data_IF_649146314695
#
_entry.id   IF_649146314695
#
_cell.length_a   1.000
_cell.length_b   1.000
_cell.length_c   1.000
_cell.angle_alpha   90.00
_cell.angle_beta   90.00
_cell.angle_gamma   90.00
#
_symmetry.space_group_name_H-M   'P 1'
#
loop_
_entity.id
_entity.type
_entity.pdbx_description
1 polymer ?
#
# COMPACT_ATOMS: atom_id res chain seq x y z
N UNK A 1 11.92 4.79 -3.03
CA UNK A 1 10.37 4.29 -3.10
C UNK A 1 9.40 5.33 -3.73
N UNK A 2 9.20 6.07 -3.46
CA UNK A 2 7.74 7.16 -3.73
C UNK A 2 8.16 6.96 -5.48
N UNK A 3 9.25 7.40 -6.29
CA UNK A 3 8.86 6.75 -7.77
C UNK A 3 8.25 5.29 -7.81
N UNK A 4 8.64 4.36 -7.60
CA UNK A 4 7.98 2.87 -7.58
C UNK A 4 6.73 3.00 -7.63
N UNK A 5 5.86 3.70 -6.26
CA UNK A 5 4.27 4.15 -6.22
C UNK A 5 3.85 4.90 -7.39
N UNK A 6 4.57 6.00 -7.33
CA UNK A 6 4.05 7.04 -8.67
C UNK A 6 3.92 5.92 -10.16
N UNK A 7 5.17 5.50 -10.34
CA UNK A 7 5.43 4.86 -11.51
C UNK A 7 4.16 3.57 -11.93
N UNK A 8 3.90 3.58 -11.05
CA UNK A 8 3.07 1.89 -11.21
C UNK A 8 1.66 2.27 -10.93
N UNK A 9 1.27 3.13 -9.97
CA UNK A 9 -0.45 4.00 -9.80
C UNK A 9 -0.81 5.05 -10.86
N UNK A 10 0.20 5.02 -11.52
CA UNK A 10 0.15 5.89 -12.64
C UNK A 10 -0.06 5.23 -13.11
N UNK A 11 0.69 4.15 -13.92
CA UNK A 11 0.37 3.12 -15.50
C UNK A 11 -1.05 2.43 -14.79
N UNK A 12 -1.70 2.12 -13.38
CA UNK A 12 -3.15 1.48 -13.68
C UNK A 12 -3.99 2.47 -13.23
N UNK A 13 -4.08 3.95 -12.66
CA UNK A 13 -4.90 4.47 -12.95
C UNK A 13 -5.32 4.97 -14.42
N UNK A 14 -4.28 4.99 -15.35
CA UNK A 14 -4.72 5.11 -16.72
C UNK A 14 -5.21 4.66 -17.19
N UNK A 15 -4.73 3.31 -16.55
CA UNK A 15 -5.31 2.00 -17.35
C UNK A 15 -6.84 1.77 -17.00
N UNK A 16 -6.79 2.19 -15.73
CA UNK A 16 -8.60 1.78 -15.46
C UNK A 16 -9.45 3.26 -15.59
N UNK A 17 -8.92 4.14 -15.45
CA UNK A 17 -9.74 5.43 -15.90
C UNK A 17 -9.75 6.10 -17.06
N UNK A 18 -8.42 6.02 -17.87
CA UNK A 18 -8.38 6.11 -19.49
C UNK A 18 -8.19 7.92 -19.02
N UNK A 19 -8.88 8.60 -19.85
CA UNK A 19 -9.18 9.98 -19.75
C UNK A 19 -9.60 10.50 -18.64
N UNK A 20 -10.08 9.88 -17.63
CA UNK A 20 -10.52 10.88 -16.49
C UNK A 20 -9.12 10.24 -15.35
N UNK A 21 -8.43 9.76 -15.70
CA UNK A 21 -6.99 9.70 -14.67
C UNK A 21 -6.25 11.14 -15.25
N UNK A 22 -6.35 11.99 -14.09
CA UNK A 22 -4.93 12.78 -13.49
C UNK A 22 -4.30 12.07 -13.04
N UNK A 23 -2.70 12.51 -13.51
CA UNK A 23 -1.77 11.95 -13.04
C UNK A 23 -1.48 11.91 -11.76
N UNK A 24 -1.06 10.94 -10.81
CA UNK A 24 -0.81 11.49 -9.40
C UNK A 24 0.70 11.95 -9.36
N UNK A 25 0.97 13.08 -8.92
CA UNK A 25 2.31 14.16 -8.67
C UNK A 25 2.65 13.95 -7.27
N UNK A 26 3.92 13.95 -7.06
CA UNK A 26 4.73 14.07 -5.99
C UNK A 26 4.40 14.66 -4.25
N UNK A 27 3.59 15.78 -4.04
CA UNK A 27 2.66 16.10 -3.49
C UNK A 27 1.18 15.70 -3.30
N UNK A 28 1.19 15.18 -3.93
CA UNK A 28 -0.42 14.37 -4.24
C UNK A 28 -0.35 13.41 -3.53
N UNK A 29 0.55 12.25 -3.85
CA UNK A 29 1.24 11.39 -2.86
C UNK A 29 1.29 11.43 -1.52
N UNK A 30 2.32 12.60 -0.93
CA UNK A 30 2.75 12.73 0.38
C UNK A 30 1.39 13.04 0.95
N UNK A 31 0.29 13.82 0.21
CA UNK A 31 -1.52 14.30 0.62
C UNK A 31 -1.77 13.04 0.91
N UNK A 32 -1.86 12.19 0.41
CA UNK A 32 -2.49 10.73 0.31
C UNK A 32 -2.04 10.19 1.47
N UNK A 33 -0.99 10.10 1.50
CA UNK A 33 -0.27 9.37 2.90
C UNK A 33 -0.59 9.73 4.08
N UNK A 34 -0.55 11.18 3.69
CA UNK A 34 -0.88 12.23 5.14
C UNK A 34 -2.30 12.14 5.53
N UNK A 35 -3.70 11.69 4.61
CA UNK A 35 -4.83 11.18 4.96
C UNK A 35 -4.89 9.94 5.68
N UNK A 36 -3.90 9.21 4.99
CA UNK A 36 -4.02 8.07 5.55
C UNK A 36 -3.59 7.29 6.97
N UNK A 37 -2.00 8.43 7.40
CA UNK A 37 -1.89 8.75 8.49
C UNK A 37 -3.02 9.52 9.85
N UNK A 38 -3.51 10.48 9.04
CA UNK A 38 -4.51 10.98 9.95
C UNK A 38 -5.89 10.17 10.33
N UNK A 39 -6.13 9.06 9.43
CA UNK A 39 -6.88 8.01 9.70
C UNK A 39 -6.40 6.80 10.75
N UNK A 40 -5.09 7.11 10.97
CA UNK A 40 -5.04 5.90 11.68
C UNK A 40 -4.84 6.71 13.05
N UNK A 41 -4.73 8.32 13.23
CA UNK A 41 -4.77 8.67 14.77
C UNK A 41 -5.27 8.73 14.97
N UNK A 42 -6.46 8.61 14.30
CA UNK A 42 -7.92 8.56 15.09
C UNK A 42 -8.81 7.74 14.97
N UNK A 43 -8.34 6.88 14.61
CA UNK A 43 -8.76 5.25 14.58
C UNK A 43 -10.10 4.87 13.56
N UNK A 44 -9.98 6.32 12.96
CA UNK A 44 -11.18 6.29 11.47
C UNK A 44 -11.36 4.97 10.54
N UNK A 45 -10.91 3.81 10.81
CA UNK A 45 -10.70 2.40 9.86
C UNK A 45 -12.23 2.13 9.73
N UNK A 46 -12.82 2.42 10.88
CA UNK A 46 -14.28 1.52 10.41
C UNK A 46 -15.42 2.59 10.68
N UNK A 47 -14.78 3.74 10.31
CA UNK A 47 -16.14 4.91 9.60
C UNK A 47 -15.49 4.75 8.22
N UNK A 48 -17.72 5.20 7.73
CA UNK A 48 -17.52 5.03 6.29
C UNK A 48 -16.61 6.09 5.24
N UNK A 49 -16.04 6.08 4.33
CA UNK A 49 -15.61 7.18 3.44
C UNK A 49 -16.65 8.35 3.16
N UNK A 50 -18.18 8.11 3.10
CA UNK A 50 -19.32 9.11 3.13
C UNK A 50 -19.02 10.00 4.19
N UNK A 51 -19.26 9.22 5.54
CA UNK A 51 -18.85 10.09 6.72
C UNK A 51 -17.81 10.95 6.73
N UNK A 52 -16.57 10.25 6.63
CA UNK A 52 -15.38 10.94 6.81
C UNK A 52 -15.17 12.30 6.13
N UNK A 53 -15.88 12.36 4.79
CA UNK A 53 -15.86 13.55 3.74
C UNK A 53 -17.22 14.02 3.64
N UNK A 54 -17.85 14.11 4.59
CA UNK A 54 -19.24 14.25 4.76
C UNK A 54 -19.15 16.11 5.10
N UNK A 55 -19.81 17.03 4.93
CA UNK A 55 -20.08 18.21 5.29
C UNK A 55 -20.38 18.74 6.35
N UNK A 56 -21.68 17.92 6.73
CA UNK A 56 -22.38 17.70 7.93
C UNK A 56 -21.55 17.35 8.96
N UNK A 57 -21.08 16.37 9.23
CA UNK A 57 -20.73 15.23 10.44
C UNK A 57 -19.33 15.27 9.70
N UNK A 58 -18.68 15.41 8.59
CA UNK A 58 -17.32 14.94 8.75
C UNK A 58 -16.47 16.02 9.20
N UNK A 59 -15.51 15.45 8.95
CA UNK A 59 -13.93 16.72 9.63
C UNK A 59 -13.49 17.64 8.43
N UNK A 60 -13.59 18.34 8.28
CA UNK A 60 -13.36 19.73 7.96
C UNK A 60 -12.15 19.35 6.59
N UNK A 61 -11.00 18.56 7.63
CA UNK A 61 -9.63 18.46 7.57
C UNK A 61 -9.16 17.66 6.57
N UNK A 62 -10.40 16.41 6.15
CA UNK A 62 -10.29 15.28 4.84
C UNK A 62 -10.53 16.00 3.77
N UNK A 63 -11.56 16.99 3.59
CA UNK A 63 -11.73 17.69 2.53
C UNK A 63 -11.07 18.91 2.27
N UNK A 64 -10.18 19.37 3.15
CA UNK A 64 -9.18 20.04 2.97
C UNK A 64 -8.00 19.78 2.52
N UNK A 65 -7.68 18.89 2.07
CA UNK A 65 -6.59 18.17 1.57
C UNK A 65 -7.07 17.52 0.07
N UNK A 66 -7.80 16.67 0.32
CA UNK A 66 -8.46 16.46 -1.48
C UNK A 66 -9.88 15.76 -1.41
N UNK A 67 -10.70 15.65 -2.42
CA UNK A 67 -11.87 15.49 -2.53
C UNK A 67 -11.71 13.97 -2.41
N UNK A 68 -13.21 13.30 -2.06
CA UNK A 68 -13.53 12.05 -1.72
C UNK A 68 -13.54 11.42 -2.64
N UNK A 69 -13.95 11.56 -3.89
CA UNK A 69 -13.64 10.91 -5.66
C UNK A 69 -11.87 10.94 -5.74
N UNK A 70 -11.30 11.74 -5.66
CA UNK A 70 -9.53 11.59 -5.84
C UNK A 70 -9.35 10.36 -4.87
N UNK A 71 -9.48 10.95 -3.97
CA UNK A 71 -9.12 10.25 -2.63
C UNK A 71 -9.10 7.97 -2.96
N UNK A 72 -10.70 8.09 -3.25
CA UNK A 72 -11.17 6.63 -3.83
C UNK A 72 -10.40 6.36 -4.95
N UNK A 73 -10.22 7.49 -6.10
CA UNK A 73 -9.80 7.18 -7.54
C UNK A 73 -8.05 6.69 -7.10
N UNK A 74 -7.41 7.03 -6.56
CA UNK A 74 -6.20 6.71 -6.13
C UNK A 74 -5.93 5.36 -5.35
N UNK A 75 -7.18 5.45 -4.38
CA UNK A 75 -6.92 4.13 -3.57
C UNK A 75 -7.08 2.98 -4.43
N UNK A 76 -7.64 3.02 -5.63
CA UNK A 76 -8.41 1.63 -6.50
C UNK A 76 -7.29 1.72 -7.73
N UNK A 77 -6.30 2.73 -7.73
CA UNK A 77 -5.14 2.41 -8.81
C UNK A 77 -3.88 2.84 -8.04
N UNK A 78 -3.75 2.53 -6.83
CA UNK A 78 -2.69 2.45 -5.87
C UNK A 78 -1.84 0.48 -6.14
N UNK A 79 -0.66 0.88 -6.46
CA UNK A 79 -0.04 -0.22 -6.85
C UNK A 79 1.49 0.28 -7.00
N UNK A 80 2.30 -0.91 -6.14
CA UNK A 80 3.75 -0.49 -6.17
C UNK A 80 4.39 -2.20 -7.05
N UNK A 81 3.95 -2.67 -8.23
CA UNK A 81 4.51 -3.66 -9.09
C UNK A 81 3.69 -3.44 -10.19
N UNK A 82 4.37 -3.77 -11.33
CA UNK A 82 3.49 -4.44 -12.80
C UNK A 82 3.25 -5.53 -13.07
N UNK A 83 2.25 -5.53 -13.10
CA UNK A 83 1.01 -6.36 -13.51
C UNK A 83 1.65 -7.41 -14.70
N UNK A 84 2.58 -6.75 -15.68
CA UNK A 84 2.34 -7.39 -16.73
C UNK A 84 3.74 -8.51 -16.45
N UNK A 85 4.79 -8.27 -15.62
CA UNK A 85 6.04 -9.14 -14.86
C UNK A 85 5.78 -10.14 -14.14
N UNK A 86 4.19 -9.85 -13.30
CA UNK A 86 3.95 -10.95 -12.03
C UNK A 86 3.75 -12.10 -12.02
N UNK A 87 3.23 -12.51 -13.44
CA UNK A 87 3.19 -14.44 -13.87
C UNK A 87 4.39 -14.95 -13.43
N UNK A 88 5.77 -14.50 -14.11
CA UNK A 88 7.06 -15.11 -14.31
C UNK A 88 7.62 -15.00 -12.12
N UNK A 89 7.19 -13.71 -11.62
CA UNK A 89 7.69 -13.56 -10.91
C UNK A 89 7.42 -14.26 -9.72
N UNK A 90 6.02 -15.02 -9.98
CA UNK A 90 5.04 -15.74 -9.09
C UNK A 90 5.57 -16.69 -8.77
N UNK A 91 6.21 -17.33 -9.89
CA UNK A 91 6.86 -18.75 -9.99
C UNK A 91 8.15 -18.61 -8.70
N UNK A 92 8.75 -17.67 -8.38
CA UNK A 92 9.97 -17.48 -7.82
C UNK A 92 9.61 -17.12 -6.13
N UNK A 93 8.55 -16.43 -6.14
CA UNK A 93 8.17 -15.13 -5.20
C UNK A 93 6.94 -15.37 -4.91
N UNK A 94 6.39 -15.69 -3.53
CA UNK A 94 4.67 -15.47 -3.47
C UNK A 94 4.75 -14.17 -2.58
N UNK A 95 4.98 -12.77 -2.65
CA UNK A 95 4.58 -11.56 -2.24
C UNK A 95 5.35 -10.53 -3.81
N UNK A 96 5.59 -10.77 -5.00
CA UNK A 96 6.14 -10.04 -5.89
C UNK A 96 5.09 -8.85 -5.79
N UNK A 97 4.30 -8.88 -5.74
CA UNK A 97 3.31 -7.34 -5.27
C UNK A 97 3.85 -6.24 -4.64
N UNK A 98 4.79 -6.69 -3.66
CA UNK A 98 5.51 -5.74 -2.85
C UNK A 98 7.31 -5.43 -2.72
N UNK A 99 7.23 -6.99 -3.24
CA UNK A 99 8.80 -7.15 -3.32
C UNK A 99 9.84 -6.03 -3.32
N UNK A 100 9.73 -4.91 -4.46
CA UNK A 100 10.53 -4.57 -4.64
C UNK A 100 10.29 -3.08 -3.68
N UNK A 101 9.27 -2.67 -3.13
CA UNK A 101 8.86 -1.69 -2.34
C UNK A 101 9.65 -1.96 -1.06
N UNK A 102 9.42 -3.50 -0.73
CA UNK A 102 10.08 -4.06 0.90
C UNK A 102 11.69 -4.07 0.52
N UNK A 103 12.07 -4.26 -0.41
CA UNK A 103 13.77 -4.31 -0.60
C UNK A 103 14.28 -2.96 -0.75
N UNK A 104 13.56 -1.98 -1.17
CA UNK A 104 13.99 -0.48 -1.07
C UNK A 104 13.68 0.39 0.96
N UNK A 105 12.42 -0.11 1.38
CA UNK A 105 12.24 -0.14 2.55
C UNK A 105 13.18 -0.89 3.53
N UNK A 106 13.68 -1.91 3.61
CA UNK A 106 14.16 -3.07 4.27
C UNK A 106 16.15 -2.04 4.27
N UNK A 107 16.57 -1.79 2.75
CA UNK A 107 17.52 -1.07 2.91
C UNK A 107 17.88 0.07 3.43
N UNK A 108 16.53 1.06 3.20
CA UNK A 108 16.56 2.24 3.63
C UNK A 108 16.89 2.08 5.44
N UNK A 109 15.97 1.35 6.31
CA UNK A 109 16.45 0.88 7.43
C UNK A 109 17.94 0.72 7.85
N UNK A 110 18.55 0.17 7.13
CA UNK A 110 19.93 -0.66 7.54
C UNK A 110 20.81 0.49 7.36
N UNK A 111 20.24 1.53 6.24
CA UNK A 111 21.24 2.70 6.13
C UNK A 111 20.88 4.07 7.43
N UNK A 112 19.91 3.76 7.96
CA UNK A 112 19.62 5.21 8.79
C UNK A 112 19.41 4.91 10.62
N UNK A 113 19.21 3.39 10.95
CA UNK A 113 19.36 2.82 12.21
C UNK A 113 20.36 1.76 12.29
N UNK A 114 21.43 1.77 13.76
CA UNK A 114 22.33 1.24 14.26
C UNK A 114 21.60 0.44 15.07
N UNK A 115 21.52 -1.06 15.07
CA UNK A 115 20.85 -1.05 16.32
C UNK A 115 22.02 -1.36 17.34
N UNK A 116 21.94 -1.43 18.76
CA UNK A 116 22.42 -1.47 19.71
C UNK A 116 22.84 -2.56 20.32
N UNK A 117 22.86 -3.33 21.23
CA UNK A 117 23.58 -4.25 21.95
C UNK A 117 22.23 -5.54 22.10
N UNK A 118 21.31 -5.00 22.35
CA UNK A 118 19.82 -5.98 22.72
C UNK A 118 19.35 -5.84 21.81
N UNK A 119 19.22 -6.91 20.99
CA UNK A 119 17.91 -6.97 20.12
C UNK A 119 17.25 -8.23 20.43
N UNK A 120 15.58 -7.91 19.87
CA UNK A 120 14.93 -9.35 19.81
C UNK A 120 14.36 -9.39 18.49
N UNK A 121 14.07 -10.34 18.59
CA UNK A 121 13.11 -11.06 16.61
C UNK A 121 12.28 -11.80 17.44
N UNK A 122 10.87 -11.43 17.05
CA UNK A 122 9.33 -11.75 17.08
C UNK A 122 8.75 -11.78 15.78
N UNK A 123 7.93 -12.41 16.17
CA UNK A 123 6.96 -12.67 14.58
C UNK A 123 5.62 -11.13 14.65
N UNK A 124 5.61 -10.51 13.81
CA UNK A 124 4.09 -9.55 13.63
C UNK A 124 3.37 -10.09 12.69
N UNK A 125 2.29 -10.81 13.04
CA UNK A 125 1.18 -11.17 12.33
C UNK A 125 -0.24 -10.08 11.74
N UNK A 126 -0.22 -9.82 10.66
CA UNK A 126 -0.93 -9.06 10.10
C UNK A 126 -2.55 -9.80 9.97
N UNK A 127 -3.35 -9.53 9.94
CA UNK A 127 -4.74 -10.17 10.42
C UNK A 127 -5.62 -9.75 8.92
N UNK A 128 -5.72 -10.76 8.07
CA UNK A 128 -6.20 -10.42 6.51
C UNK A 128 -7.31 -11.43 6.34
N UNK A 129 -9.27 -11.00 6.10
CA UNK A 129 -10.12 -12.09 6.16
C UNK A 129 -10.00 -12.79 4.55
N UNK A 130 -9.44 -11.89 3.57
CA UNK A 130 -9.75 -12.32 2.63
C UNK A 130 -8.84 -13.64 1.78
N UNK A 131 -9.04 -14.19 0.58
CA UNK A 131 -8.47 -15.13 0.36
C UNK A 131 -7.38 -14.48 -0.10
N UNK A 132 -5.61 -15.24 0.32
CA UNK A 132 -4.99 -15.13 -0.43
C UNK A 132 -4.23 -16.06 -1.11
N UNK A 133 -4.13 -15.70 -2.17
CA UNK A 133 -3.97 -16.65 -3.24
C UNK A 133 -2.29 -17.68 -3.08
N UNK A 134 -2.10 -17.96 -1.75
CA UNK A 134 -0.72 -18.73 -1.43
C UNK A 134 -1.44 -20.41 -1.96
N UNK A 135 -0.21 -20.34 -2.96
CA UNK A 135 -0.15 -22.31 -3.77
C UNK A 135 0.52 -22.42 -2.57
N UNK A 136 0.10 -23.56 -1.33
CA UNK A 136 0.58 -24.16 -0.45
C UNK A 136 1.33 -25.13 -1.08
N UNK A 137 2.27 -25.23 -1.75
CA UNK A 137 3.29 -26.75 -1.20
C UNK A 137 3.54 -27.25 -0.13
N UNK A 138 3.01 -28.06 0.33
CA UNK A 138 3.06 -28.93 1.45
C UNK A 138 3.92 -29.78 0.63
N UNK A 139 5.05 -30.14 0.66
CA UNK A 139 6.11 -30.91 0.55
C UNK A 139 6.27 -32.00 1.95
N UNK A 140 6.07 -32.97 2.10
CA UNK A 140 6.72 -33.83 2.62
C UNK A 140 8.45 -34.08 3.52
N UNK A 141 7.51 -33.41 4.72
CA UNK A 141 8.78 -33.74 5.59
C UNK A 141 8.62 -34.34 6.98
N UNK A 142 7.98 -35.84 6.61
CA UNK A 142 7.78 -37.00 7.95
C UNK A 142 8.92 -38.18 7.39
N UNK A 143 10.14 -38.28 7.60
CA UNK A 143 10.96 -39.28 7.12
C UNK A 143 11.94 -38.83 8.31
N UNK A 144 12.26 -38.62 9.50
CA UNK A 144 13.17 -39.55 10.22
C UNK A 144 12.06 -40.52 11.22
#
# INVERSE_FOLDING_TARGET
>A
MQAVILLHTNAEGKKRYDDSWKELLPPELIAYVGLLLLMGVFKDATVSLQDLWSTVDGRSRYNAVMSRSRFVQINCAFRFDNRSARPERLKIDRIPHIRELLNLWTSTLRLYFLPYENMTVDEQTLSFSWPMRSQAVYSDETSI
#
